data_IF_270407112461
#
_entry.id   IF_270407112461
#
_cell.length_a   1.000
_cell.length_b   1.000
_cell.length_c   1.000
_cell.angle_alpha   90.00
_cell.angle_beta   90.00
_cell.angle_gamma   90.00
#
_symmetry.space_group_name_H-M   'P 1'
#
loop_
_entity.id
_entity.type
_entity.pdbx_description
1 polymer ?
#
# COMPACT_ATOMS: atom_id res chain seq x y z
N UNK A 1 17.36 21.40 -13.53
CA UNK A 1 18.03 20.90 -14.06
C UNK A 1 19.79 21.30 -14.75
N UNK A 2 20.47 20.56 -14.18
CA UNK A 2 21.27 18.81 -14.24
C UNK A 2 21.20 18.24 -12.58
N UNK A 3 19.67 17.37 -12.51
CA UNK A 3 20.38 16.69 -11.51
C UNK A 3 20.82 15.53 -11.96
N UNK A 4 22.25 15.11 -11.12
CA UNK A 4 22.81 13.98 -12.08
C UNK A 4 22.79 13.21 -10.72
N UNK A 5 21.74 12.48 -10.96
CA UNK A 5 21.41 11.59 -9.66
C UNK A 5 22.26 10.11 -10.03
N UNK A 6 22.66 10.09 -10.99
CA UNK A 6 24.04 9.18 -10.86
C UNK A 6 25.67 9.60 -10.16
N UNK A 7 25.54 10.55 -9.80
CA UNK A 7 26.78 11.26 -9.33
C UNK A 7 26.53 10.99 -7.30
N UNK A 8 25.20 11.15 -7.20
CA UNK A 8 24.22 11.16 -5.44
C UNK A 8 24.26 9.30 -5.33
N UNK A 9 24.06 8.84 -6.62
CA UNK A 9 24.30 7.32 -6.61
C UNK A 9 25.59 6.82 -5.75
N UNK A 10 26.41 6.93 -7.04
CA UNK A 10 27.97 6.81 -6.53
C UNK A 10 28.09 7.32 -5.31
N UNK A 11 28.22 8.47 -4.89
CA UNK A 11 28.38 8.81 -3.54
C UNK A 11 27.30 8.13 -2.26
N UNK A 12 26.47 8.03 -2.67
CA UNK A 12 25.36 6.92 -1.54
C UNK A 12 26.16 5.65 -1.86
N UNK A 13 26.39 5.12 -2.88
CA UNK A 13 27.22 3.85 -3.10
C UNK A 13 28.55 3.61 -2.18
N UNK A 14 29.17 4.55 -2.29
CA UNK A 14 30.63 4.79 -1.51
C UNK A 14 30.73 4.54 0.05
N UNK A 15 29.67 5.59 0.31
CA UNK A 15 29.27 5.39 1.74
C UNK A 15 28.43 4.31 2.44
N UNK A 16 27.76 3.63 1.69
CA UNK A 16 27.19 2.65 1.94
C UNK A 16 28.26 1.06 1.87
N UNK A 17 29.15 1.49 0.92
CA UNK A 17 29.87 0.45 1.11
C UNK A 17 30.89 0.44 2.56
N UNK A 18 31.41 1.93 2.82
CA UNK A 18 32.47 2.13 3.95
C UNK A 18 31.45 1.33 4.99
N UNK A 19 30.22 2.21 5.18
CA UNK A 19 29.29 1.90 6.43
C UNK A 19 28.14 1.09 6.30
N UNK A 20 27.71 0.18 6.26
CA UNK A 20 26.43 -0.54 5.50
C UNK A 20 25.58 -0.26 7.04
N UNK A 21 25.57 0.03 7.89
CA UNK A 21 24.98 0.63 8.65
C UNK A 21 24.30 2.03 9.15
N UNK A 22 25.09 2.65 8.57
CA UNK A 22 25.02 4.38 8.68
C UNK A 22 23.32 4.65 8.55
N UNK A 23 22.85 5.46 9.54
CA UNK A 23 21.49 6.19 9.88
C UNK A 23 21.13 6.80 8.68
N UNK A 24 20.26 6.99 8.01
CA UNK A 24 19.49 7.18 6.91
C UNK A 24 19.58 8.63 6.76
N UNK A 25 19.08 9.23 8.27
CA UNK A 25 19.75 10.71 8.17
C UNK A 25 20.84 11.76 7.75
N UNK A 26 21.78 10.46 8.10
CA UNK A 26 23.53 11.38 8.16
C UNK A 26 23.90 10.70 6.78
N UNK A 27 23.08 9.97 6.18
CA UNK A 27 23.64 9.93 4.51
C UNK A 27 23.08 10.98 3.88
N UNK A 28 21.16 11.73 4.48
CA UNK A 28 20.61 12.73 3.67
C UNK A 28 21.44 13.66 3.93
N UNK A 29 22.06 14.15 4.70
CA UNK A 29 22.44 15.44 5.46
C UNK A 29 23.69 15.37 4.74
N UNK A 30 24.52 14.57 4.24
CA UNK A 30 25.83 14.61 3.48
C UNK A 30 25.73 14.72 2.10
N UNK A 31 24.60 14.29 1.23
CA UNK A 31 23.72 13.88 0.34
C UNK A 31 23.02 15.80 0.24
N UNK A 32 23.19 16.30 0.85
CA UNK A 32 22.58 17.37 0.91
C UNK A 32 23.44 18.54 0.20
N UNK A 33 24.87 18.07 0.83
CA UNK A 33 26.02 19.37 0.59
C UNK A 33 26.38 18.71 -1.12
N UNK A 34 25.97 17.41 -1.37
CA UNK A 34 26.91 17.35 -2.96
C UNK A 34 25.19 17.28 -3.60
N UNK A 35 24.50 17.29 -3.60
CA UNK A 35 23.38 18.00 -4.89
C UNK A 35 22.13 19.00 -3.83
N UNK A 36 21.90 20.30 -4.60
CA UNK A 36 20.53 21.00 -3.74
C UNK A 36 19.34 19.97 -4.57
N UNK A 37 19.15 19.54 -5.90
CA UNK A 37 18.18 18.62 -5.96
C UNK A 37 17.48 17.52 -5.00
N UNK A 38 18.91 17.22 -3.89
CA UNK A 38 18.02 16.00 -2.95
C UNK A 38 17.58 16.84 -1.64
N UNK A 39 18.01 18.88 -1.89
CA UNK A 39 17.07 18.88 -0.32
C UNK A 39 16.09 18.91 -0.85
N UNK A 40 15.24 18.80 -2.39
CA UNK A 40 14.08 19.46 -2.43
C UNK A 40 13.20 17.57 -1.92
N UNK A 41 14.22 16.25 -1.31
CA UNK A 41 13.69 14.95 -1.12
C UNK A 41 13.10 14.93 0.41
N UNK A 42 11.92 14.46 0.34
CA UNK A 42 11.92 13.89 1.61
C UNK A 42 12.90 12.93 2.11
N UNK A 43 12.86 12.42 3.28
CA UNK A 43 13.65 11.38 4.01
C UNK A 43 13.83 10.18 2.89
N UNK A 44 11.94 9.73 2.81
CA UNK A 44 11.22 8.62 2.22
C UNK A 44 11.61 8.64 1.02
N UNK A 45 11.43 9.38 0.24
CA UNK A 45 11.78 9.43 -0.94
C UNK A 45 13.30 9.62 -1.42
N UNK A 46 14.35 9.80 -0.57
CA UNK A 46 15.34 9.77 -0.83
C UNK A 46 16.10 8.33 -0.64
N UNK A 47 15.75 7.29 0.58
CA UNK A 47 15.78 6.12 0.83
C UNK A 47 15.42 5.39 -0.28
N UNK A 48 14.12 5.63 -0.88
CA UNK A 48 13.89 4.78 -1.67
C UNK A 48 14.45 5.18 -3.39
N UNK A 49 14.98 5.91 -3.93
CA UNK A 49 15.43 6.56 -4.68
C UNK A 49 17.04 6.04 -4.73
N UNK A 50 17.99 6.24 -3.37
CA UNK A 50 19.27 5.90 -3.84
C UNK A 50 19.67 4.68 -2.75
N UNK A 51 19.51 4.89 -1.39
CA UNK A 51 20.05 3.33 -0.71
C UNK A 51 19.49 2.33 -0.39
N UNK A 52 17.92 2.56 -1.09
CA UNK A 52 17.73 1.46 -1.39
C UNK A 52 17.36 0.36 -2.56
N UNK A 53 17.96 1.11 -3.70
CA UNK A 53 18.26 0.84 -4.78
C UNK A 53 19.58 -0.14 -4.89
N UNK A 54 20.30 0.61 -4.23
CA UNK A 54 21.69 -0.03 -4.27
C UNK A 54 21.78 -1.43 -3.31
N UNK A 55 21.51 -1.41 -2.07
CA UNK A 55 20.85 -2.49 -1.29
C UNK A 55 20.10 -3.50 -2.68
N UNK A 56 19.24 -3.18 -3.18
CA UNK A 56 18.83 -4.52 -4.08
C UNK A 56 19.65 -4.57 -5.45
N UNK A 57 20.47 -3.96 -5.69
CA UNK A 57 21.75 -3.84 -7.05
C UNK A 57 22.53 -5.07 -6.23
N UNK A 58 22.88 -5.11 -4.94
CA UNK A 58 24.03 -5.66 -4.48
C UNK A 58 23.16 -7.09 -4.29
N UNK A 59 21.83 -6.92 -3.59
CA UNK A 59 21.57 -8.27 -3.12
C UNK A 59 21.02 -9.18 -4.61
N UNK A 60 20.55 -8.39 -5.80
CA UNK A 60 21.16 -9.19 -6.65
C UNK A 60 22.24 -9.94 -7.82
N UNK A 61 23.11 -8.96 -7.36
CA UNK A 61 24.40 -9.31 -7.73
C UNK A 61 25.41 -10.63 -6.64
N UNK A 62 24.49 -11.12 -5.32
CA UNK A 62 24.88 -11.92 -4.53
C UNK A 62 24.07 -12.92 -4.67
N UNK A 63 23.64 -13.35 -6.00
CA UNK A 63 22.96 -14.06 -6.09
C UNK A 63 21.07 -14.39 -6.09
N UNK A 64 20.90 -13.26 -4.86
CA UNK A 64 19.60 -13.41 -4.91
C UNK A 64 18.56 -12.87 -5.51
N UNK A 65 19.02 -13.22 -6.89
CA UNK A 65 17.68 -13.10 -8.50
C UNK A 65 17.06 -14.12 -7.92
N UNK A 66 15.25 -14.07 -8.32
CA UNK A 66 14.56 -14.54 -9.01
C UNK A 66 14.11 -16.02 -8.11
N UNK A 67 13.53 -16.29 -7.16
CA UNK A 67 12.82 -17.31 -7.25
C UNK A 67 11.76 -17.27 -8.31
N UNK A 68 12.20 -17.89 -9.29
CA UNK A 68 11.31 -18.47 -10.45
C UNK A 68 10.26 -18.92 -10.22
N UNK A 69 9.19 -18.63 -11.30
CA UNK A 69 7.95 -19.13 -10.59
C UNK A 69 7.37 -20.55 -10.04
N UNK A 70 7.43 -20.78 -9.45
CA UNK A 70 7.31 -22.13 -8.43
C UNK A 70 5.65 -22.88 -9.24
N UNK A 71 5.77 -24.02 -9.64
CA UNK A 71 4.48 -24.50 -9.80
C UNK A 71 4.08 -25.14 -8.82
N UNK A 72 2.93 -24.72 -8.14
CA UNK A 72 1.55 -25.52 -7.39
C UNK A 72 2.06 -25.98 -6.22
N UNK A 73 1.02 -26.16 -5.14
CA UNK A 73 0.96 -26.98 -4.02
C UNK A 73 2.15 -27.18 -2.51
N UNK A 74 1.49 -26.14 -1.74
CA UNK A 74 2.15 -25.81 -0.49
C UNK A 74 2.02 -25.21 0.68
N UNK A 75 0.73 -25.69 1.26
CA UNK A 75 -0.18 -24.85 2.22
C UNK A 75 1.43 -24.16 3.90
N UNK A 76 0.79 -23.11 3.89
CA UNK A 76 1.25 -22.42 5.28
C UNK A 76 2.38 -21.82 5.61
N UNK A 77 1.68 -20.70 5.22
CA UNK A 77 2.54 -19.26 6.35
C UNK A 77 1.66 -18.13 6.06
N UNK A 78 0.69 -17.78 6.87
CA UNK A 78 1.29 -17.40 8.20
C UNK A 78 1.28 -16.38 8.86
N UNK A 79 0.59 -15.05 8.00
CA UNK A 79 0.15 -13.66 8.20
C UNK A 79 -0.04 -12.97 7.22
N UNK A 80 -1.14 -12.90 7.09
CA UNK A 80 -1.97 -11.62 5.94
C UNK A 80 -3.50 -12.02 5.93
N UNK A 81 -3.90 -12.82 6.87
CA UNK A 81 -5.67 -13.22 6.96
C UNK A 81 -6.43 -12.41 7.80
N UNK A 82 -5.75 -11.65 8.52
CA UNK A 82 -6.83 -10.56 8.58
C UNK A 82 -7.41 -9.42 8.16
N UNK A 83 -6.74 -8.90 6.76
CA UNK A 83 -7.10 -7.91 5.99
C UNK A 83 -8.45 -8.82 5.37
N UNK A 84 -8.22 -9.72 4.56
CA UNK A 84 -9.36 -10.01 3.69
C UNK A 84 -10.44 -10.31 4.25
N UNK A 85 -10.22 -10.81 5.68
CA UNK A 85 -11.78 -11.02 6.56
C UNK A 85 -12.59 -9.57 6.31
N UNK A 86 -11.79 -8.57 6.83
CA UNK A 86 -12.32 -7.23 7.10
C UNK A 86 -12.87 -6.79 5.67
N UNK A 87 -11.83 -6.31 4.77
CA UNK A 87 -12.27 -6.77 3.37
C UNK A 87 -14.07 -7.23 2.99
N UNK A 88 -13.89 -8.19 3.21
CA UNK A 88 -14.98 -9.15 2.64
C UNK A 88 -16.02 -8.42 3.26
N UNK A 89 -15.79 -8.00 4.60
CA UNK A 89 -17.07 -7.51 5.66
C UNK A 89 -17.48 -6.25 5.10
N UNK A 90 -16.24 -5.45 4.92
CA UNK A 90 -17.17 -4.13 4.47
C UNK A 90 -17.27 -3.85 3.18
N UNK A 91 -16.98 -5.16 2.24
CA UNK A 91 -17.70 -5.15 0.70
C UNK A 91 -19.16 -5.88 0.84
N UNK A 92 -19.51 -6.90 1.77
CA UNK A 92 -20.65 -7.22 2.37
C UNK A 92 -21.94 -6.25 2.39
N UNK A 93 -21.06 -5.12 3.82
CA UNK A 93 -21.90 -3.79 4.29
C UNK A 93 -22.08 -2.76 2.96
N UNK A 94 -20.71 -2.74 2.17
CA UNK A 94 -21.39 -1.86 1.16
C UNK A 94 -21.90 -2.18 -0.33
N UNK A 95 -22.15 -3.24 -0.11
CA UNK A 95 -23.55 -4.17 -1.17
C UNK A 95 -25.03 -3.63 -0.70
N UNK A 96 -25.34 -3.87 0.86
CA UNK A 96 -26.22 -3.68 1.27
C UNK A 96 -26.23 -2.44 1.08
N UNK A 97 -25.67 -1.63 1.30
CA UNK A 97 -25.63 0.17 1.37
C UNK A 97 -26.50 0.14 0.12
N UNK A 98 -25.49 -0.04 -1.15
CA UNK A 98 -25.77 0.44 -2.45
C UNK A 98 -26.71 0.11 -2.74
N UNK A 99 -27.44 -1.37 -2.48
CA UNK A 99 -28.37 -1.74 -2.84
C UNK A 99 -29.79 -0.99 -1.96
N UNK A 100 -29.38 -0.56 -0.72
CA UNK A 100 -30.32 0.07 -0.29
C UNK A 100 -30.38 1.82 -0.86
N UNK A 101 -29.61 2.25 -1.47
CA UNK A 101 -29.36 3.66 -2.39
C UNK A 101 -30.13 3.46 -3.44
N UNK A 102 -29.73 2.05 -4.16
CA UNK A 102 -30.65 2.00 -5.61
C UNK A 102 -31.95 2.03 -5.32
N UNK A 103 -33.06 1.38 -4.45
CA UNK A 103 -33.64 1.22 -4.16
C UNK A 103 -34.50 2.28 -3.67
N UNK A 104 -33.77 3.18 -2.84
CA UNK A 104 -34.07 4.82 -2.93
C UNK A 104 -34.14 5.84 -3.81
N UNK A 105 -32.87 5.67 -4.58
CA UNK A 105 -33.29 6.20 -6.40
C UNK A 105 -34.16 5.68 -7.21
N UNK A 106 -34.68 4.06 -7.21
CA UNK A 106 -35.84 3.84 -8.36
C UNK A 106 -37.02 4.83 -7.17
N UNK A 107 -37.39 4.89 -6.28
CA UNK A 107 -38.38 5.56 -5.44
C UNK A 107 -38.63 6.78 -6.13
N UNK A 108 -40.04 7.02 -6.87
CA UNK A 108 -39.99 8.46 -7.86
C UNK A 108 -41.22 8.86 -6.66
N UNK A 109 -41.80 7.92 -6.22
CA UNK A 109 -43.65 8.14 -5.65
C UNK A 109 -43.02 8.60 -4.18
N UNK A 110 -43.74 9.07 -3.70
CA UNK A 110 -43.64 9.16 -2.04
C UNK A 110 -44.28 8.08 -1.54
N UNK A 111 -44.95 6.94 -1.98
CA UNK A 111 -45.39 6.01 -1.72
C UNK A 111 -44.46 4.70 -1.58
N UNK A 112 -43.40 4.63 -2.72
CA UNK A 112 -42.20 3.61 -2.53
C UNK A 112 -41.42 4.37 -1.96
N UNK A 113 -41.10 5.87 -1.73
CA UNK A 113 -40.37 5.94 -0.71
C UNK A 113 -40.96 5.18 0.90
N UNK A 114 -41.81 5.48 1.10
CA UNK A 114 -42.76 4.62 2.36
C UNK A 114 -42.50 3.30 2.18
N UNK A 115 -42.44 2.52 1.26
CA UNK A 115 -42.24 1.09 1.10
C UNK A 115 -40.91 0.82 1.42
N UNK A 116 -39.99 1.74 0.79
CA UNK A 116 -38.48 1.39 1.27
C UNK A 116 -38.24 1.10 2.96
N UNK A 117 -38.31 2.13 3.08
CA UNK A 117 -38.51 2.61 4.44
C UNK A 117 -39.13 1.78 5.59
N UNK A 118 -40.44 1.08 5.15
CA UNK A 118 -41.28 -0.10 5.88
C UNK A 118 -40.10 -1.45 5.82
N UNK A 119 -39.20 -1.21 4.66
CA UNK A 119 -37.95 -1.99 4.71
C UNK A 119 -37.51 -2.23 4.96
N UNK A 120 -36.42 -1.22 5.72
CA UNK A 120 -35.18 -1.09 6.38
C UNK A 120 -34.97 -1.85 7.02
N UNK A 121 -35.62 -2.61 7.80
CA UNK A 121 -35.19 -3.67 8.91
C UNK A 121 -34.42 -4.63 8.15
N UNK A 122 -35.12 -4.99 6.78
CA UNK A 122 -34.35 -5.69 5.79
C UNK A 122 -32.71 -5.82 5.76
N UNK A 123 -32.42 -4.38 5.29
CA UNK A 123 -30.98 -3.89 5.30
C UNK A 123 -30.12 -4.02 6.21
N UNK A 124 -30.73 -3.60 7.47
CA UNK A 124 -30.09 -3.51 8.87
C UNK A 124 -29.52 -4.93 8.82
N UNK A 125 -30.23 -5.73 9.03
CA UNK A 125 -30.65 -7.31 9.08
C UNK A 125 -28.94 -8.00 8.09
N UNK A 126 -29.81 -7.92 7.10
CA UNK A 126 -28.29 -7.69 6.08
C UNK A 126 -27.21 -7.63 6.17
N UNK A 127 -26.58 -6.09 7.28
CA UNK A 127 -25.76 -5.04 7.48
C UNK A 127 -25.20 -5.74 8.99
N UNK A 128 -25.76 -6.25 9.89
CA UNK A 128 -25.85 -6.99 10.77
C UNK A 128 -24.80 -8.35 10.73
N UNK A 129 -25.64 -9.32 9.53
CA UNK A 129 -25.35 -10.46 9.49
C UNK A 129 -24.03 -10.18 8.49
N UNK A 130 -23.61 -9.15 7.89
CA UNK A 130 -22.63 -8.86 7.04
C UNK A 130 -21.86 -8.54 8.16
N UNK A 131 -21.65 -8.09 9.45
CA UNK A 131 -21.26 -7.97 10.78
C UNK A 131 -20.95 -8.71 11.54
N UNK A 132 -21.03 -10.42 10.74
CA UNK A 132 -21.23 -11.29 12.01
C UNK A 132 -21.34 -10.91 13.77
N UNK A 133 -22.73 -9.91 13.55
CA UNK A 133 -23.30 -9.88 14.90
C UNK A 133 -24.67 -10.28 14.42
#
# INVERSE_FOLDING_TARGET
MATDPDKVMAFVKEQLKKTPDIATTELFEKAKEVDEGVKQLSLRQFNARFPLQIKRQESLAKGGGRRGPSPSTGRRSGSRRRTSKDTTRREAMRDVLLQFAADLSDAEERRDLVRVLANVDKYVDGAMKAAGR
#
